data_IF_915472099020
#
_entry.id   IF_915472099020
#
_cell.length_a   1.000
_cell.length_b   1.000
_cell.length_c   1.000
_cell.angle_alpha   90.00
_cell.angle_beta   90.00
_cell.angle_gamma   90.00
#
_symmetry.space_group_name_H-M   'P 1'
#
loop_
_entity.id
_entity.type
_entity.pdbx_description
1 polymer ?
#
# COMPACT_ATOMS: atom_id res chain seq x y z
N UNK A 1 -10.97 6.35 -14.64
CA UNK A 1 -10.13 6.79 -13.63
C UNK A 1 -10.63 7.63 -12.72
N UNK A 2 -12.00 8.13 -12.74
CA UNK A 2 -12.59 8.78 -11.81
C UNK A 2 -12.92 8.47 -10.92
N UNK A 3 -13.80 6.97 -10.82
CA UNK A 3 -14.43 6.28 -9.71
C UNK A 3 -14.01 6.46 -8.71
N UNK A 4 -12.77 5.64 -9.02
CA UNK A 4 -11.86 4.68 -7.67
C UNK A 4 -11.38 6.85 -6.59
N UNK A 5 -11.51 8.06 -6.97
CA UNK A 5 -10.79 8.64 -6.58
C UNK A 5 -11.78 9.48 -5.57
N UNK A 6 -13.05 9.18 -5.53
CA UNK A 6 -14.04 10.12 -5.27
C UNK A 6 -13.82 9.55 -3.48
N UNK A 7 -13.68 8.27 -3.58
CA UNK A 7 -13.91 7.71 -2.11
C UNK A 7 -13.08 7.97 -1.35
N UNK A 8 -11.44 8.56 -1.99
CA UNK A 8 -10.80 8.88 -1.20
C UNK A 8 -10.71 10.18 -0.90
N UNK A 9 -11.40 11.24 -1.41
CA UNK A 9 -12.02 12.56 -1.25
C UNK A 9 -12.59 12.66 0.09
N UNK A 10 -13.89 11.75 -0.17
CA UNK A 10 -14.69 11.79 1.21
C UNK A 10 -14.05 11.56 2.35
N UNK A 11 -13.18 10.40 2.36
CA UNK A 11 -12.41 9.81 3.77
C UNK A 11 -11.64 11.14 3.98
N UNK A 12 -10.84 11.84 3.14
CA UNK A 12 -9.93 13.04 3.77
C UNK A 12 -10.87 14.31 4.15
N UNK A 13 -12.20 14.48 3.54
CA UNK A 13 -12.41 15.62 3.96
C UNK A 13 -13.11 15.34 5.88
N UNK A 14 -13.22 14.22 6.09
CA UNK A 14 -13.93 13.47 6.90
C UNK A 14 -12.88 13.72 8.11
N UNK A 15 -11.84 13.24 7.68
CA UNK A 15 -10.19 13.10 8.30
C UNK A 15 -9.98 15.13 8.87
N UNK A 16 -10.39 15.65 7.90
CA UNK A 16 -10.23 16.93 8.10
C UNK A 16 -11.67 17.85 8.79
N UNK A 17 -12.40 17.27 8.81
CA UNK A 17 -13.83 17.90 9.92
C UNK A 17 -13.71 17.36 11.13
N UNK A 18 -13.06 15.98 11.55
CA UNK A 18 -12.66 15.76 12.89
C UNK A 18 -11.75 16.41 13.45
N UNK A 19 -10.57 16.96 12.48
CA UNK A 19 -9.61 17.64 12.96
C UNK A 19 -9.81 19.05 13.34
N UNK A 20 -10.86 19.91 12.55
CA UNK A 20 -11.08 20.41 13.03
C UNK A 20 -12.09 20.86 14.15
N UNK A 21 -13.18 19.67 14.51
CA UNK A 21 -13.75 20.05 15.68
C UNK A 21 -13.15 19.45 17.12
N UNK A 22 -11.12 19.31 17.20
CA UNK A 22 -10.94 19.31 18.27
C UNK A 22 -9.83 19.84 18.53
N UNK A 23 -9.37 20.13 19.97
CA UNK A 23 -8.50 20.89 20.39
C UNK A 23 -7.09 21.10 18.95
N UNK A 24 -6.71 22.20 19.14
CA UNK A 24 -5.04 22.52 18.27
C UNK A 24 -4.29 21.48 18.61
N UNK A 25 -3.90 20.92 19.88
CA UNK A 25 -3.19 20.24 20.53
C UNK A 25 -3.52 18.70 19.90
N UNK A 26 -4.54 18.04 19.66
CA UNK A 26 -5.06 16.86 18.64
C UNK A 26 -4.91 16.57 17.22
N UNK A 27 -3.59 15.59 17.26
CA UNK A 27 -3.38 15.52 16.05
C UNK A 27 -3.98 14.19 15.27
N UNK A 28 -5.02 13.88 13.94
CA UNK A 28 -5.24 13.05 13.61
C UNK A 28 -4.42 12.37 12.65
N UNK A 29 -4.31 10.70 13.01
CA UNK A 29 -3.82 9.82 12.58
C UNK A 29 -4.45 9.23 11.24
N UNK A 30 -3.66 9.23 10.14
CA UNK A 30 -3.84 9.11 8.95
C UNK A 30 -2.75 8.05 8.08
N UNK A 31 -3.33 6.98 7.91
CA UNK A 31 -2.62 5.94 7.40
C UNK A 31 -3.78 5.34 6.13
N UNK A 32 -2.69 5.77 5.05
CA UNK A 32 -3.05 5.45 3.66
C UNK A 32 -2.17 3.72 3.11
N UNK A 33 -2.91 2.63 3.04
CA UNK A 33 -2.55 1.56 2.54
C UNK A 33 -1.88 1.61 0.94
N UNK A 34 -0.73 1.76 0.70
CA UNK A 34 -0.22 1.92 -0.34
C UNK A 34 0.28 0.48 -1.06
N UNK A 35 1.74 0.23 -2.14
CA UNK A 35 1.52 -0.48 -2.49
C UNK A 35 3.25 -0.26 -2.80
N UNK A 36 4.06 -1.63 -2.85
CA UNK A 36 5.32 -1.45 -3.33
C UNK A 36 5.45 -0.88 -4.92
N UNK A 37 4.29 -1.96 -5.50
CA UNK A 37 4.16 -1.80 -6.82
C UNK A 37 4.04 -0.16 -7.95
N UNK A 38 4.08 0.35 -6.80
CA UNK A 38 4.15 1.64 -6.90
C UNK A 38 5.86 2.18 -7.44
N UNK A 39 6.64 1.39 -6.60
CA UNK A 39 8.09 2.06 -7.24
C UNK A 39 8.64 0.46 -7.81
N UNK A 40 7.86 0.22 -8.48
CA UNK A 40 8.45 -1.64 -9.19
C UNK A 40 9.13 -1.05 -10.20
N UNK A 41 9.29 0.00 -10.75
CA UNK A 41 10.00 0.62 -11.96
C UNK A 41 11.36 1.22 -11.60
N UNK A 42 11.48 2.13 -10.27
CA UNK A 42 12.55 2.58 -9.59
C UNK A 42 14.11 2.22 -10.22
N UNK A 43 14.13 0.68 -9.93
CA UNK A 43 15.69 0.27 -10.12
C UNK A 43 15.93 0.48 -11.84
N UNK A 44 14.86 0.31 -12.83
CA UNK A 44 14.88 0.63 -14.25
C UNK A 44 15.77 1.93 -14.30
N UNK A 45 15.09 2.80 -13.78
CA UNK A 45 15.40 4.31 -14.10
C UNK A 45 16.06 5.15 -13.23
N UNK A 46 16.36 4.60 -12.01
CA UNK A 46 17.79 4.86 -10.90
C UNK A 46 19.19 4.31 -11.03
N UNK A 47 18.59 3.36 -11.85
CA UNK A 47 20.71 2.35 -11.37
C UNK A 47 20.52 1.48 -10.61
N UNK A 48 19.37 1.57 -9.31
CA UNK A 48 20.02 1.35 -8.05
C UNK A 48 18.74 0.14 -7.29
N UNK A 49 18.68 -1.08 -6.72
CA UNK A 49 17.61 -1.58 -6.29
C UNK A 49 17.37 -0.89 -4.85
N UNK A 50 17.95 -0.49 -4.61
CA UNK A 50 17.69 0.40 -2.88
C UNK A 50 16.51 1.44 -3.35
N UNK A 51 15.38 1.85 -2.87
CA UNK A 51 14.35 2.73 -2.58
C UNK A 51 14.09 3.56 -1.83
N UNK A 52 14.36 4.76 -2.35
CA UNK A 52 14.09 5.62 -0.86
C UNK A 52 12.75 5.45 -0.02
N UNK A 53 12.59 5.92 0.98
CA UNK A 53 10.85 6.09 1.81
C UNK A 53 10.57 7.86 1.08
N UNK A 54 10.61 8.00 -0.25
CA UNK A 54 10.49 9.46 -0.73
C UNK A 54 8.90 9.13 -1.71
N UNK A 55 8.10 10.11 -1.96
CA UNK A 55 7.47 10.31 -2.70
C UNK A 55 7.41 9.34 -4.34
N UNK A 56 6.78 8.85 -4.55
CA UNK A 56 6.78 7.90 -5.56
C UNK A 56 6.57 8.92 -6.57
N UNK A 57 7.23 8.44 -8.23
CA UNK A 57 7.07 9.51 -9.50
C UNK A 57 6.07 8.41 -10.51
N UNK A 58 6.04 8.96 -11.50
CA UNK A 58 5.92 8.46 -12.85
C UNK A 58 6.40 7.62 -13.43
N UNK A 59 7.16 7.61 -13.34
CA UNK A 59 8.50 6.79 -13.79
C UNK A 59 9.07 5.36 -13.00
N UNK A 60 8.13 5.78 -11.94
CA UNK A 60 8.33 4.60 -11.26
C UNK A 60 7.14 3.35 -11.28
N UNK A 61 6.43 3.95 -11.87
CA UNK A 61 5.07 2.78 -11.65
C UNK A 61 4.68 1.67 -13.15
N UNK A 62 4.55 0.78 -13.10
CA UNK A 62 4.55 -0.13 -14.19
C UNK A 62 2.42 0.67 -14.85
N UNK A 63 2.61 -0.08 -15.71
CA UNK A 63 1.32 0.69 -16.91
C UNK A 63 -0.04 -0.14 -16.36
N UNK A 64 -0.44 -0.21 -14.91
CA UNK A 64 -1.66 -0.59 -14.49
C UNK A 64 -2.26 0.69 -13.65
N UNK A 65 -3.57 0.38 -13.79
CA UNK A 65 -4.75 1.43 -13.51
C UNK A 65 -4.80 1.03 -11.86
N UNK A 66 -4.06 -0.09 -11.53
CA UNK A 66 -4.40 -0.41 -9.96
C UNK A 66 -3.50 0.97 -9.24
N UNK A 67 -2.13 0.23 -9.33
CA UNK A 67 -0.66 1.05 -9.37
C UNK A 67 -1.01 2.38 -9.58
N UNK A 68 -1.79 3.09 -10.68
CA UNK A 68 -1.84 4.20 -10.97
C UNK A 68 -2.25 4.93 -9.93
N UNK A 69 -3.67 4.74 -9.60
CA UNK A 69 -4.31 4.91 -8.51
C UNK A 69 -3.91 4.63 -7.02
N UNK A 70 -2.93 3.73 -6.64
CA UNK A 70 -2.44 4.03 -5.72
C UNK A 70 -1.33 4.95 -5.44
N UNK A 71 -0.56 5.71 -6.84
CA UNK A 71 0.59 6.59 -6.68
C UNK A 71 -0.51 7.72 -6.74
N UNK A 72 -1.53 7.60 -7.14
CA UNK A 72 -2.61 9.20 -7.52
C UNK A 72 -2.83 9.62 -5.68
N UNK A 73 -3.67 8.57 -4.94
CA UNK A 73 -3.62 8.83 -3.94
C UNK A 73 -2.23 9.24 -2.70
N UNK A 74 -1.39 8.89 -2.91
CA UNK A 74 -0.10 9.16 -2.32
C UNK A 74 0.04 10.79 -2.87
N UNK A 75 0.11 11.00 -4.02
CA UNK A 75 -0.06 12.65 -4.38
C UNK A 75 -1.53 13.53 -3.73
N UNK A 76 -2.29 12.82 -3.75
CA UNK A 76 -3.13 13.43 -2.93
C UNK A 76 -3.10 13.51 -1.40
N UNK A 77 -2.34 12.97 -1.08
CA UNK A 77 -2.01 13.24 0.41
C UNK A 77 -0.73 14.29 0.79
N UNK A 78 0.14 14.27 -0.20
CA UNK A 78 1.10 14.94 -0.10
C UNK A 78 0.69 16.42 -0.61
N UNK A 79 -0.10 16.85 -1.43
CA UNK A 79 -0.96 17.88 -1.78
C UNK A 79 -2.20 18.19 -0.53
N UNK A 80 -2.36 17.63 0.41
CA UNK A 80 -3.37 17.57 1.39
C UNK A 80 -3.48 17.46 3.15
N UNK A 81 -3.15 16.33 3.46
CA UNK A 81 -3.11 15.96 4.64
C UNK A 81 -1.21 16.43 5.22
N UNK A 82 -0.24 15.97 4.40
CA UNK A 82 0.82 16.53 4.75
C UNK A 82 1.62 17.80 4.93
N UNK A 83 0.21 18.52 4.33
CA UNK A 83 0.26 19.78 4.49
C UNK A 83 0.14 20.75 6.22
N UNK A 84 -0.20 20.09 6.96
CA UNK A 84 -0.46 20.53 8.35
C UNK A 84 -0.50 19.34 9.15
N UNK A 85 0.58 19.71 9.15
CA UNK A 85 1.67 18.66 10.33
C UNK A 85 1.74 18.57 11.61
N UNK A 86 0.89 20.16 11.93
CA UNK A 86 0.63 20.10 13.40
C UNK A 86 -0.86 20.27 13.45
N UNK A 87 -1.66 19.25 12.59
CA UNK A 87 -3.01 18.65 12.92
C UNK A 87 -2.91 17.40 12.47
N UNK A 88 -2.27 16.93 11.54
CA UNK A 88 -2.27 15.62 11.15
C UNK A 88 -0.93 14.81 11.73
N UNK A 89 -0.91 13.41 11.62
CA UNK A 89 0.26 12.05 11.58
C UNK A 89 -0.10 11.29 10.31
N UNK A 90 0.50 11.59 9.21
CA UNK A 90 -0.06 11.02 8.34
C UNK A 90 1.01 10.04 7.26
N UNK A 91 0.89 8.73 7.05
CA UNK A 91 1.52 7.97 6.64
C UNK A 91 1.21 6.82 5.56
N UNK A 92 2.17 6.92 4.52
CA UNK A 92 1.46 5.80 3.21
C UNK A 92 2.18 4.63 3.42
N UNK A 93 1.63 3.64 4.12
CA UNK A 93 2.66 2.61 3.96
C UNK A 93 2.71 1.67 2.95
N UNK A 94 3.68 1.09 1.97
CA UNK A 94 3.51 0.19 0.70
C UNK A 94 3.60 -0.61 1.07
N UNK A 95 3.22 -1.99 1.19
CA UNK A 95 2.84 -2.99 1.52
C UNK A 95 3.36 -4.12 -0.08
N UNK A 96 3.79 -4.42 -0.02
CA UNK A 96 4.07 -5.86 -0.80
C UNK A 96 3.52 -7.05 -0.82
N UNK A 97 3.36 -8.26 -1.67
CA UNK A 97 2.92 -9.68 -1.42
C UNK A 97 2.35 -10.01 0.11
N UNK A 98 1.18 -9.66 0.64
CA UNK A 98 0.30 -10.33 1.69
C UNK A 98 0.29 -11.61 1.24
N UNK A 99 0.43 -12.21 2.49
CA UNK A 99 0.11 -14.20 2.69
C UNK A 99 -0.89 -14.63 3.09
N UNK A 100 -0.97 -15.47 3.25
CA UNK A 100 -2.01 -16.39 4.19
C UNK A 100 -1.61 -16.23 5.96
N UNK A 101 -2.49 -16.21 7.03
CA UNK A 101 -2.24 -16.23 7.96
C UNK A 101 -1.42 -17.33 8.52
N UNK A 102 -0.64 -17.14 9.41
CA UNK A 102 0.79 -17.68 10.33
C UNK A 102 0.03 -18.70 11.48
N UNK A 103 -1.46 -18.03 11.55
CA UNK A 103 -2.13 -18.83 12.43
C UNK A 103 -3.41 -20.35 12.06
N UNK A 104 -3.72 -20.07 10.69
CA UNK A 104 -4.82 -20.91 10.32
C UNK A 104 -4.20 -21.36 8.88
N UNK A 105 -3.16 -20.71 8.33
CA UNK A 105 -2.96 -20.81 6.93
C UNK A 105 -4.05 -20.19 5.85
N UNK A 106 -4.87 -19.12 6.53
CA UNK A 106 -6.11 -19.06 5.29
C UNK A 106 -5.50 -17.64 4.63
N UNK A 107 -5.85 -17.85 3.54
CA UNK A 107 -5.32 -17.20 2.23
C UNK A 107 -6.67 -17.15 1.40
N UNK A 108 -6.53 -15.48 0.88
CA UNK A 108 -7.37 -15.23 -0.13
C UNK A 108 -7.74 -16.07 -1.57
N UNK A 109 -8.18 -17.25 -1.84
CA UNK A 109 -8.45 -18.07 -2.89
C UNK A 109 -8.02 -17.30 -4.39
N UNK A 110 -8.83 -16.17 -4.26
CA UNK A 110 -8.94 -15.45 -5.75
C UNK A 110 -7.67 -14.65 -5.97
N UNK A 111 -6.27 -14.67 -4.86
CA UNK A 111 -5.14 -14.01 -5.07
C UNK A 111 -4.55 -14.82 -6.29
N UNK A 112 -3.78 -14.05 -6.70
CA UNK A 112 -3.08 -14.97 -7.94
C UNK A 112 -2.21 -16.32 -7.27
N UNK A 113 -1.16 -16.18 -6.51
CA UNK A 113 -0.29 -17.12 -5.75
C UNK A 113 -1.46 -18.33 -5.59
N UNK A 114 -2.32 -18.31 -4.93
CA UNK A 114 -3.40 -19.64 -4.50
C UNK A 114 -3.75 -19.96 -5.78
N UNK A 115 -3.87 -19.13 -6.59
CA UNK A 115 -4.33 -19.51 -7.74
C UNK A 115 -3.49 -20.21 -8.80
N UNK A 116 -2.55 -19.81 -8.83
CA UNK A 116 -1.32 -20.56 -9.34
C UNK A 116 -0.84 -21.82 -8.38
N UNK A 117 -1.18 -21.80 -7.73
CA UNK A 117 -0.95 -22.92 -6.96
C UNK A 117 -1.89 -24.22 -7.15
N UNK A 118 -2.98 -23.48 -7.47
CA UNK A 118 -4.51 -24.68 -7.54
C UNK A 118 -4.49 -25.40 -9.36
N UNK A 119 -3.66 -23.95 -10.03
CA UNK A 119 -3.92 -24.67 -11.37
C UNK A 119 -2.32 -25.48 -11.66
N UNK A 120 -1.57 -25.74 -10.64
CA UNK A 120 -0.31 -26.62 -10.81
C UNK A 120 -0.69 -28.06 -10.05
N UNK A 121 -1.48 -28.71 -9.21
CA UNK A 121 -2.24 -29.15 -9.18
C UNK A 121 -2.96 -30.34 -10.02
N UNK A 122 -3.76 -29.28 -11.04
CA UNK A 122 -4.34 -29.57 -12.09
C UNK A 122 -3.52 -30.50 -13.47
N UNK A 123 -2.33 -29.37 -13.45
CA UNK A 123 -1.38 -29.04 -14.39
C UNK A 123 -0.40 -30.32 -14.50
N UNK A 124 -0.46 -30.26 -12.90
CA UNK A 124 0.92 -31.62 -12.24
C UNK A 124 2.82 -31.14 -12.78
N UNK A 125 2.32 -29.43 -12.82
CA UNK A 125 3.39 -28.61 -13.27
C UNK A 125 3.75 -27.71 -12.36
N UNK A 126 4.55 -27.56 -12.07
CA UNK A 126 4.93 -25.88 -11.11
C UNK A 126 5.96 -25.21 -11.95
N UNK A 127 5.48 -23.87 -12.32
CA UNK A 127 6.60 -23.06 -12.70
C UNK A 127 8.12 -23.08 -11.86
N UNK A 128 9.08 -23.36 -12.62
CA UNK A 128 10.49 -23.53 -12.08
C UNK A 128 10.81 -21.75 -12.07
N UNK A 129 11.01 -21.14 -11.01
CA UNK A 129 11.01 -19.82 -10.73
C UNK A 129 12.22 -19.35 -9.98
N UNK A 130 12.98 -18.56 -10.98
CA UNK A 130 14.18 -18.31 -9.69
C UNK A 130 14.19 -16.40 -9.44
N UNK A 131 14.49 -16.31 -8.38
CA UNK A 131 14.51 -15.08 -7.36
C UNK A 131 14.37 -15.42 -6.21
N UNK A 132 14.00 -14.07 -5.31
CA UNK A 132 13.83 -14.11 -4.10
C UNK A 132 12.33 -13.89 -3.88
N UNK A 133 11.60 -14.67 -3.03
CA UNK A 133 10.05 -14.37 -2.78
C UNK A 133 10.23 -13.68 -1.68
N UNK A 134 9.37 -12.52 -1.22
CA UNK A 134 9.15 -11.80 0.12
C UNK A 134 7.55 -11.86 0.32
N UNK A 135 7.69 -12.64 1.56
CA UNK A 135 6.35 -13.20 2.04
C UNK A 135 6.16 -12.39 3.26
N UNK A 136 4.86 -11.79 3.24
CA UNK A 136 4.35 -10.71 4.80
C UNK A 136 3.30 -11.66 4.91
N UNK A 137 3.03 -12.27 5.86
CA UNK A 137 1.71 -12.94 6.47
C UNK A 137 0.64 -11.38 7.05
N UNK A 138 -0.51 -12.25 6.63
CA UNK A 138 -1.17 -10.81 6.85
C UNK A 138 -1.65 -10.52 8.32
N UNK A 139 -1.31 -11.37 9.47
CA UNK A 139 -1.28 -11.37 10.78
C UNK A 139 0.11 -10.19 11.27
N UNK A 140 1.23 -10.45 10.57
CA UNK A 140 2.09 -10.04 10.87
C UNK A 140 1.99 -8.06 10.49
N UNK A 141 1.51 -8.49 8.95
CA UNK A 141 0.77 -6.93 8.51
C UNK A 141 0.27 -5.88 9.19
N UNK A 142 -0.62 -6.88 9.92
CA UNK A 142 -1.67 -5.84 10.54
C UNK A 142 -1.44 -5.86 11.72
N UNK A 143 -0.40 -6.12 12.57
CA UNK A 143 0.20 -6.15 13.50
C UNK A 143 0.74 -4.78 13.61
N UNK A 144 2.10 -4.74 12.45
CA UNK A 144 2.95 -3.48 12.13
C UNK A 144 1.93 -2.39 11.75
N UNK A 145 1.58 -2.27 10.97
CA UNK A 145 0.56 -1.29 10.37
C UNK A 145 0.08 -0.78 11.90
N UNK A 146 -0.39 -1.19 12.69
CA UNK A 146 -1.31 -0.79 14.08
C UNK A 146 -0.12 -0.37 15.02
N UNK A 147 1.20 -0.57 14.75
CA UNK A 147 2.02 -0.28 15.66
C UNK A 147 2.52 1.14 15.06
N UNK A 148 2.78 1.10 13.67
CA UNK A 148 3.00 2.52 12.91
C UNK A 148 1.96 3.58 13.12
N UNK A 149 0.69 3.29 13.02
CA UNK A 149 -0.70 4.14 13.29
C UNK A 149 -0.56 4.74 14.29
N UNK A 150 0.14 4.04 15.73
CA UNK A 150 -0.11 4.41 16.92
C UNK A 150 1.45 4.89 18.04
N UNK A 151 2.43 5.02 16.89
CA UNK A 151 3.51 5.71 16.82
C UNK A 151 3.55 7.19 16.84
#
# INVERSE_FOLDING_TARGET
MRLHLIPVQEIFKLAREVAQHRPALFKFGFQFISSSAVIANYPLWAGTPVVPEQPGTVESVPLTGYVEAKLATERILSETLYRFPERFHVMAVRIAQITGSTSNGYWNPSEYMPFLIKSSQVLKILPDLDGTLSWYPVDDVAAVLGELLLS
#
